data_IF_522388723130
#
_entry.id   IF_522388723130
#
_cell.length_a   1.000
_cell.length_b   1.000
_cell.length_c   1.000
_cell.angle_alpha   90.00
_cell.angle_beta   90.00
_cell.angle_gamma   90.00
#
_symmetry.space_group_name_H-M   'P 1'
#
loop_
_entity.id
_entity.type
_entity.pdbx_description
1 polymer ?
#
# COMPACT_ATOMS: atom_id res chain seq x y z
N UNK A 1 -34.44 -13.97 -12.00
CA UNK A 1 -33.73 -14.07 -10.72
C UNK A 1 -33.41 -12.89 -10.02
N UNK A 2 -33.72 -12.31 -9.01
CA UNK A 2 -34.44 -10.85 -8.62
C UNK A 2 -32.94 -10.34 -8.24
N UNK A 3 -32.29 -9.42 -8.68
CA UNK A 3 -31.27 -8.65 -7.20
C UNK A 3 -31.40 -8.51 -6.35
N UNK A 4 -31.11 -8.78 -5.64
CA UNK A 4 -30.23 -9.08 -3.98
C UNK A 4 -29.27 -8.88 -3.75
N UNK A 5 -29.09 -7.95 -4.20
CA UNK A 5 -27.86 -6.96 -3.14
C UNK A 5 -27.71 -6.20 -1.83
N UNK A 6 -27.02 -6.13 -1.16
CA UNK A 6 -26.45 -5.57 -0.06
C UNK A 6 -25.60 -4.55 -0.41
N UNK A 7 -25.85 -3.17 -0.47
CA UNK A 7 -24.28 -2.20 -0.06
C UNK A 7 -23.93 -1.87 1.57
N UNK A 8 -22.57 -2.35 1.50
CA UNK A 8 -22.19 -1.96 2.86
C UNK A 8 -20.96 -0.89 2.67
N UNK A 9 -21.53 0.25 3.10
CA UNK A 9 -20.46 1.39 3.65
C UNK A 9 -19.54 1.87 4.43
N UNK A 10 -18.84 2.13 4.28
CA UNK A 10 -18.02 3.13 5.63
C UNK A 10 -17.07 4.03 5.26
N UNK A 11 -16.88 5.03 6.51
CA UNK A 11 -15.90 6.21 6.07
C UNK A 11 -14.59 5.98 7.01
N UNK A 12 -13.14 6.29 6.12
CA UNK A 12 -12.58 5.75 7.12
C UNK A 12 -11.16 6.10 5.51
N UNK A 13 -9.68 5.61 6.06
CA UNK A 13 -8.73 6.22 5.24
C UNK A 13 -8.60 4.65 4.71
N UNK A 14 -8.13 5.29 3.16
CA UNK A 14 -7.97 4.44 2.36
C UNK A 14 -6.62 4.59 2.30
N UNK A 15 -5.82 3.65 1.71
CA UNK A 15 -4.30 2.96 1.25
C UNK A 15 -4.08 2.16 0.27
N UNK A 16 -3.47 3.40 -0.82
CA UNK A 16 -3.82 2.19 -1.85
C UNK A 16 -2.15 1.16 -1.75
N UNK A 17 -1.87 0.39 -1.92
CA UNK A 17 -0.51 -0.68 -2.02
C UNK A 17 0.00 -0.65 -2.97
N UNK A 18 1.08 -0.94 -3.19
CA UNK A 18 2.05 -0.64 -4.57
C UNK A 18 1.99 -2.24 -5.32
N UNK A 19 1.60 -3.36 -4.53
CA UNK A 19 1.29 -4.92 -4.39
C UNK A 19 0.60 -5.35 -3.44
N UNK A 20 0.33 -6.73 -4.02
CA UNK A 20 -0.82 -7.45 -2.79
C UNK A 20 -0.49 -9.31 -3.31
N UNK A 21 -0.73 -10.10 -2.64
CA UNK A 21 -1.12 -11.28 -2.86
C UNK A 21 -2.22 -11.82 -3.52
N UNK A 22 -3.42 -11.21 -3.66
CA UNK A 22 -4.59 -11.45 -4.29
C UNK A 22 -5.52 -12.01 -3.05
N UNK A 23 -5.26 -11.79 -1.99
CA UNK A 23 -5.88 -12.74 -0.84
C UNK A 23 -6.51 -11.09 -0.22
N UNK A 24 -7.81 -11.72 0.55
CA UNK A 24 -8.61 -10.72 1.85
C UNK A 24 -8.66 -11.08 3.05
N UNK A 25 -8.36 -9.97 3.93
CA UNK A 25 -8.32 -10.15 5.42
C UNK A 25 -8.75 -9.30 6.09
N UNK A 26 -8.92 -9.32 7.41
CA UNK A 26 -9.70 -8.66 8.13
C UNK A 26 -9.25 -8.57 9.77
N UNK A 27 -8.81 -7.63 10.26
CA UNK A 27 -8.43 -7.85 11.92
C UNK A 27 -8.16 -6.37 12.53
N UNK A 28 -7.91 -7.08 13.91
CA UNK A 28 -7.18 -5.77 14.28
C UNK A 28 -5.70 -5.04 14.07
N UNK A 29 -5.52 -3.99 13.54
CA UNK A 29 -3.59 -3.73 13.74
C UNK A 29 -2.92 -4.24 14.84
N UNK A 30 -1.81 -4.51 14.84
CA UNK A 30 -0.61 -4.65 15.59
C UNK A 30 0.22 -3.67 15.09
N UNK A 31 0.70 -2.94 14.88
CA UNK A 31 2.15 -2.62 15.00
C UNK A 31 3.75 -3.23 15.66
N UNK A 32 4.56 -4.06 14.69
CA UNK A 32 5.40 -4.83 15.48
C UNK A 32 6.44 -4.18 15.37
N UNK A 33 6.91 -3.40 13.88
CA UNK A 33 7.96 -2.15 13.55
C UNK A 33 8.24 -1.21 14.78
N UNK A 34 9.39 -0.58 15.20
CA UNK A 34 9.71 0.69 15.53
C UNK A 34 10.29 1.61 14.82
N UNK A 35 10.19 1.05 13.42
CA UNK A 35 10.49 2.83 12.53
C UNK A 35 10.09 2.01 11.37
N UNK A 36 9.54 2.75 10.07
CA UNK A 36 9.53 2.92 9.03
C UNK A 36 10.34 1.55 8.08
N UNK A 37 11.34 1.17 8.34
CA UNK A 37 12.57 0.52 7.88
C UNK A 37 12.64 -0.74 8.71
N UNK A 38 12.32 -0.62 10.09
CA UNK A 38 12.69 -1.37 10.85
C UNK A 38 12.44 -3.18 10.61
N UNK A 39 13.16 -3.88 10.24
CA UNK A 39 13.16 -5.00 10.03
C UNK A 39 12.44 -6.12 10.95
N UNK A 40 11.63 -6.96 10.61
CA UNK A 40 10.60 -7.75 11.57
C UNK A 40 11.58 -8.87 11.84
N UNK A 41 11.59 -9.07 13.53
CA UNK A 41 12.50 -10.22 13.91
C UNK A 41 11.93 -11.33 14.74
N UNK A 42 12.88 -12.43 15.12
CA UNK A 42 11.50 -13.40 15.63
C UNK A 42 10.82 -13.08 17.17
N UNK A 43 11.60 -12.04 17.76
CA UNK A 43 10.95 -11.84 18.99
C UNK A 43 9.64 -10.76 18.83
N UNK A 44 9.71 -10.41 17.80
CA UNK A 44 8.75 -9.58 17.57
C UNK A 44 7.44 -10.37 17.18
N UNK A 45 7.70 -11.32 17.03
CA UNK A 45 6.44 -12.48 17.05
C UNK A 45 6.47 -13.83 18.03
N UNK A 46 7.00 -13.24 19.76
CA UNK A 46 6.69 -13.38 20.81
C UNK A 46 5.62 -13.05 21.46
N UNK A 47 4.70 -12.70 20.87
CA UNK A 47 3.39 -11.70 21.77
C UNK A 47 1.84 -12.07 21.03
N UNK A 48 0.91 -11.95 21.92
CA UNK A 48 -0.02 -12.65 21.04
C UNK A 48 -0.60 -11.91 19.68
N UNK A 49 0.00 -12.59 18.47
CA UNK A 49 -0.68 -12.05 17.13
C UNK A 49 -1.32 -12.31 16.50
N UNK A 50 -1.83 -13.65 17.24
CA UNK A 50 -3.43 -14.72 16.60
C UNK A 50 -4.36 -14.00 16.28
N UNK A 51 -4.91 -13.43 15.16
CA UNK A 51 -5.97 -12.88 14.53
C UNK A 51 -5.98 -11.44 14.38
N UNK A 52 -5.00 -11.41 14.15
CA UNK A 52 -4.44 -9.74 14.41
C UNK A 52 -3.74 -9.89 13.09
N UNK A 53 -3.77 -8.06 12.29
CA UNK A 53 -3.08 -7.70 10.95
C UNK A 53 -1.79 -7.05 11.15
N UNK A 54 -0.64 -7.89 10.95
CA UNK A 54 0.80 -7.01 11.42
C UNK A 54 1.16 -5.96 10.13
N UNK A 55 1.74 -5.14 11.21
CA UNK A 55 2.55 -3.75 10.03
C UNK A 55 3.83 -3.74 10.62
N UNK A 56 4.39 -4.08 9.48
CA UNK A 56 6.27 -4.13 9.41
C UNK A 56 6.78 -2.93 8.73
N UNK A 57 7.62 -2.49 8.57
CA UNK A 57 8.42 -1.59 7.87
C UNK A 57 9.18 -2.64 6.44
N UNK A 58 10.06 -3.38 6.92
CA UNK A 58 10.65 -4.27 6.39
C UNK A 58 10.61 -5.78 6.25
N UNK A 59 10.06 -6.58 5.27
CA UNK A 59 9.78 -8.21 5.77
C UNK A 59 10.98 -8.60 4.41
N UNK A 60 12.14 -9.09 4.67
CA UNK A 60 13.36 -10.12 4.11
C UNK A 60 13.15 -11.30 4.63
N UNK A 61 12.39 -12.35 5.16
CA UNK A 61 12.22 -13.48 5.47
C UNK A 61 11.35 -14.53 5.06
N UNK A 62 11.26 -15.36 4.24
CA UNK A 62 10.36 -16.08 3.81
C UNK A 62 9.82 -17.16 4.78
N UNK A 63 11.02 -17.36 5.79
CA UNK A 63 10.80 -18.14 7.21
C UNK A 63 9.79 -17.30 8.28
N UNK A 64 10.02 -15.96 8.14
CA UNK A 64 9.52 -15.08 9.05
C UNK A 64 7.81 -14.92 8.74
N UNK A 65 7.58 -14.83 7.23
CA UNK A 65 6.27 -14.90 6.24
C UNK A 65 5.28 -16.07 6.86
N UNK A 66 5.86 -17.26 6.64
CA UNK A 66 5.93 -18.69 6.77
C UNK A 66 4.94 -18.88 8.69
N UNK A 67 6.48 -18.15 9.44
CA UNK A 67 6.11 -18.49 10.84
C UNK A 67 4.74 -17.80 11.35
N UNK A 68 4.45 -16.08 10.59
CA UNK A 68 3.32 -15.19 11.08
C UNK A 68 2.09 -16.60 10.62
N UNK A 69 1.84 -17.02 9.42
CA UNK A 69 1.06 -17.75 9.21
C UNK A 69 0.90 -18.70 9.87
N UNK A 70 1.78 -19.40 9.79
CA UNK A 70 1.43 -20.79 11.28
C UNK A 70 1.32 -20.03 12.97
N UNK A 71 1.35 -19.21 13.11
CA UNK A 71 0.85 -18.34 14.34
C UNK A 71 -0.38 -17.80 14.30
N UNK A 72 -1.40 -18.13 13.02
CA UNK A 72 -2.45 -17.98 13.06
C UNK A 72 -2.58 -15.54 12.55
N UNK A 73 -1.69 -15.42 12.68
CA UNK A 73 -1.79 -14.27 11.49
C UNK A 73 -2.66 -14.03 10.85
N UNK A 74 -3.40 -12.89 10.22
CA UNK A 74 -4.90 -12.91 9.78
C UNK A 74 -4.07 -12.18 8.19
N UNK A 75 -3.31 -11.19 8.44
CA UNK A 75 -3.01 -10.26 7.31
C UNK A 75 -1.17 -9.75 7.53
N UNK A 76 -0.67 -9.59 6.65
CA UNK A 76 0.95 -8.92 6.85
C UNK A 76 0.32 -7.42 5.79
N UNK A 77 0.68 -6.75 6.59
CA UNK A 77 1.07 -5.09 6.15
C UNK A 77 2.39 -4.50 6.03
N UNK A 78 3.26 -4.48 4.99
CA UNK A 78 4.67 -4.58 5.00
C UNK A 78 5.16 -3.05 4.11
N UNK A 79 5.80 -2.29 4.38
CA UNK A 79 6.61 -1.37 3.88
C UNK A 79 7.20 -1.64 2.55
N UNK A 80 8.49 -2.73 2.37
CA UNK A 80 8.95 -3.25 1.72
C UNK A 80 9.22 -4.92 2.07
N UNK A 81 9.78 -5.51 1.03
CA UNK A 81 9.85 -6.59 0.89
C UNK A 81 10.22 -7.35 -0.20
N UNK A 82 11.00 -8.63 -0.69
CA UNK A 82 11.87 -9.03 -0.99
C UNK A 82 10.98 -10.11 -2.53
N UNK A 83 11.31 -10.21 -3.55
CA UNK A 83 10.65 -10.80 -4.55
C UNK A 83 10.35 -12.56 -4.35
N UNK A 84 11.15 -12.96 -3.62
CA UNK A 84 10.54 -14.14 -3.15
C UNK A 84 9.77 -14.26 -2.06
N UNK A 85 9.71 -13.90 -1.20
CA UNK A 85 8.69 -13.35 -0.38
C UNK A 85 7.19 -13.10 -1.07
N UNK A 86 6.93 -12.09 -2.13
CA UNK A 86 5.87 -11.91 -3.39
C UNK A 86 5.19 -13.18 -4.10
N UNK A 87 6.34 -14.11 -4.13
CA UNK A 87 6.31 -15.68 -5.07
C UNK A 87 5.64 -16.75 -3.65
N UNK A 88 6.41 -16.71 -2.55
CA UNK A 88 5.74 -17.44 -1.99
C UNK A 88 4.23 -17.07 -1.43
N UNK A 89 4.32 -15.69 -1.13
CA UNK A 89 2.67 -15.18 -0.69
C UNK A 89 1.41 -15.67 -1.85
N UNK A 90 1.96 -15.62 -3.43
CA UNK A 90 1.04 -15.90 -4.19
C UNK A 90 -0.04 -17.87 -3.58
N UNK A 91 0.94 -18.58 -3.19
CA UNK A 91 0.18 -19.77 -3.13
C UNK A 91 -0.08 -19.72 -1.23
N UNK A 92 0.06 -19.11 -0.74
CA UNK A 92 -0.34 -18.95 0.62
C UNK A 92 -2.07 -18.27 1.26
N UNK A 93 -2.48 -18.66 2.55
CA UNK A 93 -4.07 -18.22 2.09
C UNK A 93 -3.81 -16.68 3.23
N UNK A 94 -2.07 -16.47 3.62
CA UNK A 94 -1.85 -15.39 4.68
C UNK A 94 -2.40 -14.05 3.40
N UNK A 95 -2.77 -12.84 3.38
CA UNK A 95 -2.71 -11.63 2.89
C UNK A 95 -1.39 -11.41 3.18
N UNK A 96 -0.72 -10.76 1.86
CA UNK A 96 0.60 -9.50 2.15
C UNK A 96 -0.01 -8.61 1.08
N UNK A 97 0.40 -7.47 2.02
CA UNK A 97 -0.28 -6.11 0.78
C UNK A 97 1.80 -5.54 1.25
N UNK A 98 2.16 -5.15 0.13
CA UNK A 98 2.92 -4.31 0.06
C UNK A 98 2.71 -2.86 -0.41
N UNK A 99 2.78 -1.66 0.48
CA UNK A 99 2.75 -0.20 0.76
C UNK A 99 3.26 0.11 -0.16
N UNK A 100 4.82 -0.15 -0.38
CA UNK A 100 6.09 0.99 -1.02
C UNK A 100 6.48 0.20 -2.09
N UNK A 101 6.94 -0.54 -2.33
CA UNK A 101 8.20 -1.88 -3.12
C UNK A 101 8.78 -3.07 -2.62
N UNK A 102 9.09 -3.21 -3.85
CA UNK A 102 9.73 -4.36 -3.50
C UNK A 102 11.17 -4.44 -3.96
N UNK A 103 11.80 -3.89 -2.55
CA UNK A 103 13.24 -3.57 -1.96
C UNK A 103 13.47 -3.55 -0.55
N UNK A 104 14.44 -2.90 -0.16
CA UNK A 104 14.60 -2.32 1.23
C UNK A 104 14.81 -1.02 1.91
N UNK A 105 13.70 -0.30 1.31
CA UNK A 105 13.28 1.12 1.36
C UNK A 105 12.58 1.25 2.97
N UNK A 106 11.68 0.05 3.21
CA UNK A 106 10.90 0.14 4.28
C UNK A 106 9.33 0.79 3.28
N UNK A 107 8.90 1.19 4.57
CA UNK A 107 7.45 2.23 4.03
C UNK A 107 7.88 3.52 4.43
N UNK A 108 6.97 4.23 3.24
CA UNK A 108 6.59 5.65 3.53
C UNK A 108 6.12 5.85 5.07
N UNK A 109 6.97 7.20 5.51
CA UNK A 109 7.15 7.33 6.74
C UNK A 109 5.36 8.10 7.28
N UNK A 110 4.66 8.64 6.28
CA UNK A 110 3.12 8.72 5.99
C UNK A 110 2.33 8.15 6.50
N UNK A 111 2.76 6.92 5.90
CA UNK A 111 2.01 5.49 5.68
C UNK A 111 2.17 4.86 7.01
N UNK A 112 3.08 4.90 7.65
CA UNK A 112 3.67 4.18 8.62
C UNK A 112 3.26 4.82 9.40
N UNK A 113 2.86 6.27 10.03
CA UNK A 113 2.25 7.43 10.83
C UNK A 113 0.79 6.85 10.65
N UNK A 114 0.18 6.73 9.71
CA UNK A 114 -1.11 6.74 9.80
C UNK A 114 -1.45 5.07 10.29
N UNK A 115 -0.72 3.66 9.92
CA UNK A 115 -1.22 2.86 9.95
C UNK A 115 -0.71 2.58 12.32
N UNK A 116 0.38 3.36 12.46
CA UNK A 116 0.83 3.88 13.97
C UNK A 116 -0.02 4.54 14.87
N UNK A 117 -0.87 5.38 14.04
CA UNK A 117 -2.01 5.92 14.99
C UNK A 117 -3.46 5.35 14.65
N UNK A 118 -3.33 3.74 14.02
CA UNK A 118 -4.38 3.06 13.65
C UNK A 118 -4.32 2.13 14.60
N UNK A 119 -3.22 1.78 15.61
CA UNK A 119 -2.53 0.42 15.92
C UNK A 119 -3.76 0.06 16.98
N UNK A 120 -4.22 -0.95 16.84
CA UNK A 120 -5.46 -1.72 17.98
C UNK A 120 -6.88 -1.72 17.41
N UNK A 121 -6.72 -0.74 16.24
CA UNK A 121 -8.07 -0.50 15.60
C UNK A 121 -8.36 -1.43 14.50
N UNK A 122 -9.34 -1.85 13.45
CA UNK A 122 -9.93 -2.59 12.85
C UNK A 122 -9.56 -2.27 11.69
N UNK A 123 -8.93 -3.05 10.48
CA UNK A 123 -8.54 -3.08 9.04
C UNK A 123 -9.01 -3.77 7.95
N UNK A 124 -9.46 -3.65 7.22
CA UNK A 124 -9.77 -4.75 5.75
C UNK A 124 -8.59 -4.52 5.18
N UNK A 125 -8.05 -5.73 4.54
CA UNK A 125 -7.57 -5.83 3.30
C UNK A 125 -7.88 -6.55 2.27
N UNK A 126 -7.34 -5.57 0.94
CA UNK A 126 -7.56 -6.34 -0.62
C UNK A 126 -6.73 -6.66 -1.16
N UNK A 127 -6.61 -7.43 -1.42
CA UNK A 127 -4.89 -7.98 -1.88
C UNK A 127 -5.12 -8.03 -3.33
N UNK A 128 -5.88 -7.96 -4.37
CA UNK A 128 -6.50 -7.74 -5.43
C UNK A 128 -5.53 -6.77 -5.95
N UNK A 129 -4.50 -7.30 -7.10
CA UNK A 129 -3.47 -6.51 -7.98
C UNK A 129 -3.65 -6.90 -9.29
N UNK A 130 -3.52 -6.14 -10.17
CA UNK A 130 -3.56 -6.28 -11.69
C UNK A 130 -2.91 -5.07 -12.26
N UNK A 131 -1.67 -5.07 -12.20
CA UNK A 131 -0.86 -4.07 -13.03
C UNK A 131 -1.40 -3.43 -14.90
N UNK A 132 -2.14 -4.67 -15.56
CA UNK A 132 -2.39 -4.58 -16.57
C UNK A 132 -3.49 -3.15 -16.36
N UNK A 133 -4.69 -3.68 -15.76
CA UNK A 133 -5.85 -2.79 -15.28
C UNK A 133 -5.84 -1.70 -14.59
N UNK A 134 -4.53 -2.00 -14.02
CA UNK A 134 -4.40 -0.69 -13.07
C UNK A 134 -5.53 -1.47 -11.48
N UNK A 135 -5.53 -2.34 -11.47
CA UNK A 135 -5.95 -2.70 -10.37
C UNK A 135 -4.91 -2.44 -8.70
N UNK A 136 -4.73 -1.61 -8.16
CA UNK A 136 -3.91 -1.78 -6.83
C UNK A 136 -4.88 -2.51 -5.42
N UNK A 137 -4.01 -3.41 -5.14
CA UNK A 137 -4.59 -3.35 -3.33
C UNK A 137 -4.32 -2.40 -2.72
N UNK A 138 -5.87 -2.50 -1.63
CA UNK A 138 -6.59 -1.56 -0.31
C UNK A 138 -6.19 -1.77 0.64
N UNK A 139 -6.03 -1.03 1.75
CA UNK A 139 -6.07 -1.14 3.13
C UNK A 139 -7.17 0.03 3.72
N UNK A 140 -8.29 -0.53 4.15
CA UNK A 140 -9.40 0.56 4.61
C UNK A 140 -9.39 0.61 6.14
N UNK A 141 -9.17 1.83 6.53
CA UNK A 141 -8.78 1.91 7.83
C UNK A 141 -10.52 2.30 8.66
N UNK A 142 -11.45 1.86 8.87
CA UNK A 142 -12.48 2.46 9.55
C UNK A 142 -12.51 3.47 10.62
N UNK A 143 -12.88 4.55 10.31
CA UNK A 143 -13.10 5.62 11.19
C UNK A 143 -14.65 5.78 11.36
N UNK A 144 -15.28 6.59 12.96
CA UNK A 144 -16.43 6.44 13.27
C UNK A 144 -17.08 7.39 12.27
N UNK A 145 -17.83 7.29 11.78
CA UNK A 145 -18.34 8.08 10.66
C UNK A 145 -19.08 9.55 11.05
N UNK A 146 -18.51 10.40 10.78
CA UNK A 146 -19.35 11.63 11.12
C UNK A 146 -20.63 11.89 10.15
N UNK A 147 -21.70 11.90 10.93
CA UNK A 147 -22.68 11.73 10.06
C UNK A 147 -22.98 12.94 9.25
N UNK A 148 -23.22 13.09 8.00
CA UNK A 148 -23.19 14.30 6.86
C UNK A 148 -22.41 14.46 6.17
N UNK A 149 -21.18 13.63 5.73
CA UNK A 149 -20.10 13.63 4.59
C UNK A 149 -20.88 12.74 3.65
N UNK A 150 -21.00 13.39 2.56
CA UNK A 150 -20.94 12.29 1.07
C UNK A 150 -19.66 11.64 0.98
N UNK A 151 -20.42 10.82 0.32
CA UNK A 151 -18.61 9.76 0.08
C UNK A 151 -18.84 10.04 -1.07
N UNK A 152 -17.68 10.80 -0.91
CA UNK A 152 -16.94 11.42 -2.03
C UNK A 152 -16.25 10.00 -2.63
N UNK A 153 -16.24 9.48 -3.76
CA UNK A 153 -15.42 8.74 -4.19
C UNK A 153 -14.38 8.76 -4.48
N UNK A 154 -13.40 8.39 -4.00
CA UNK A 154 -11.79 9.12 -4.26
C UNK A 154 -11.34 8.66 -5.35
N UNK A 155 -11.92 9.37 -6.54
CA UNK A 155 -11.29 9.32 -7.59
C UNK A 155 -11.49 10.94 -8.04
N UNK A 156 -10.14 10.98 -7.52
CA UNK A 156 -9.65 12.40 -7.60
C UNK A 156 -8.49 12.66 -9.04
N UNK A 157 -9.27 13.59 -9.67
CA UNK A 157 -8.20 13.46 -10.49
C UNK A 157 -6.60 14.51 -10.66
N UNK A 158 -5.47 14.06 -11.36
CA UNK A 158 -4.62 14.90 -10.86
C UNK A 158 -4.32 15.93 -11.46
N UNK A 159 -3.87 16.74 -10.24
CA UNK A 159 -4.18 18.35 -10.07
C UNK A 159 -2.62 18.98 -10.03
N UNK A 160 -2.11 19.78 -10.88
CA UNK A 160 -0.65 20.55 -10.52
C UNK A 160 -1.09 21.18 -9.09
N UNK A 161 0.51 20.63 -8.34
CA UNK A 161 0.60 21.13 -6.71
C UNK A 161 0.11 20.07 -6.01
N UNK A 162 -0.68 19.02 -6.30
CA UNK A 162 -0.84 18.08 -5.85
C UNK A 162 0.59 17.16 -5.21
N UNK A 163 0.50 16.51 -4.03
CA UNK A 163 1.38 15.76 -3.37
C UNK A 163 1.39 14.20 -4.11
N UNK A 164 2.42 13.85 -4.60
CA UNK A 164 2.16 12.33 -4.89
C UNK A 164 3.51 11.25 -4.36
N UNK A 165 3.32 10.12 -4.35
CA UNK A 165 4.23 8.87 -4.10
C UNK A 165 4.90 8.51 -5.75
N UNK A 166 6.03 8.07 -5.76
CA UNK A 166 6.34 7.61 -6.99
C UNK A 166 6.29 6.03 -6.51
N UNK A 167 5.77 4.85 -7.77
CA UNK A 167 6.09 3.55 -7.52
C UNK A 167 6.80 2.79 -8.52
N UNK A 168 7.29 1.49 -8.22
CA UNK A 168 7.44 0.92 -9.26
C UNK A 168 8.76 1.47 -10.43
N UNK A 169 9.60 1.71 -9.82
CA UNK A 169 11.18 2.92 -10.72
C UNK A 169 12.14 2.51 -10.04
N UNK A 170 13.25 2.80 -9.96
CA UNK A 170 14.37 3.18 -9.20
C UNK A 170 14.58 4.18 -8.24
N UNK A 171 13.43 5.11 -8.51
CA UNK A 171 12.97 6.00 -7.58
C UNK A 171 11.71 5.92 -6.89
N UNK A 172 11.15 4.82 -6.50
CA UNK A 172 9.87 4.35 -5.77
C UNK A 172 10.15 4.74 -4.42
N UNK A 173 9.25 4.80 -3.64
CA UNK A 173 8.73 5.43 -2.53
C UNK A 173 9.16 6.94 -1.92
N UNK A 174 9.48 7.73 -3.00
CA UNK A 174 9.92 9.11 -3.22
C UNK A 174 8.17 10.06 -3.10
N UNK A 175 8.47 10.64 -2.85
CA UNK A 175 7.10 11.92 -2.58
C UNK A 175 7.91 13.23 -3.47
N UNK A 176 6.73 13.75 -4.24
CA UNK A 176 7.04 14.62 -4.72
C UNK A 176 5.57 15.43 -5.22
N UNK A 177 6.47 16.61 -5.52
CA UNK A 177 4.88 17.60 -6.35
C UNK A 177 4.88 17.84 -7.65
N UNK A 178 3.60 17.65 -8.15
CA UNK A 178 2.84 17.29 -9.88
C UNK A 178 3.52 18.92 -10.38
N UNK A 179 4.21 18.84 -11.26
CA UNK A 179 4.78 20.33 -11.93
C UNK A 179 3.80 20.57 -12.98
N UNK A 180 4.24 19.50 -13.46
CA UNK A 180 3.48 19.49 -15.17
C UNK A 180 2.47 18.45 -15.53
N UNK A 181 1.38 18.10 -16.56
CA UNK A 181 0.45 17.28 -16.86
C UNK A 181 0.68 16.94 -18.33
N UNK A 182 1.27 16.09 -18.66
CA UNK A 182 1.44 15.98 -19.82
C UNK A 182 -0.24 15.80 -20.84
N UNK A 183 -0.94 16.00 -21.83
CA UNK A 183 -1.92 16.05 -22.65
C UNK A 183 -1.16 14.96 -23.54
N UNK A 184 0.07 14.53 -23.73
CA UNK A 184 -0.01 13.65 -25.18
C UNK A 184 0.94 12.53 -24.23
N UNK A 185 1.33 11.26 -24.67
CA UNK A 185 2.41 10.11 -24.55
C UNK A 185 3.25 10.70 -24.82
N UNK A 186 4.37 10.53 -23.88
CA UNK A 186 5.40 11.39 -23.77
C UNK A 186 6.65 9.89 -23.50
N UNK A 187 8.02 10.01 -24.01
CA UNK A 187 8.70 8.51 -24.62
C UNK A 187 9.15 8.44 -23.05
N UNK A 188 9.31 7.12 -22.34
CA UNK A 188 10.49 6.33 -21.38
C UNK A 188 11.52 6.23 -21.24
N UNK A 189 12.40 6.21 -20.26
CA UNK A 189 13.37 5.53 -20.43
C UNK A 189 13.54 3.89 -21.34
N UNK A 190 12.76 2.96 -21.24
CA UNK A 190 12.59 1.65 -21.40
C UNK A 190 11.53 1.56 -22.90
N UNK A 191 12.22 2.46 -23.36
CA UNK A 191 11.35 3.01 -24.89
C UNK A 191 9.83 2.70 -25.12
N UNK A 192 9.12 2.71 -24.59
CA UNK A 192 7.54 2.60 -24.37
C UNK A 192 7.11 4.24 -24.31
N UNK A 193 5.73 4.54 -24.45
CA UNK A 193 5.41 5.95 -24.50
C UNK A 193 4.01 5.74 -23.74
N UNK A 194 4.36 6.38 -22.39
CA UNK A 194 3.06 6.74 -21.47
C UNK A 194 2.49 8.58 -21.51
N UNK A 195 1.37 7.48 -20.84
CA UNK A 195 0.62 9.39 -20.06
C UNK A 195 1.84 9.64 -18.42
N UNK A 196 1.99 10.45 -18.43
CA UNK A 196 2.98 10.76 -17.29
C UNK A 196 2.55 12.82 -16.99
N UNK A 197 3.65 13.28 -15.60
CA UNK A 197 3.19 14.19 -14.88
C UNK A 197 5.40 14.20 -14.69
N UNK A 198 5.27 15.78 -14.76
CA UNK A 198 6.55 15.86 -14.17
C UNK A 198 6.65 16.21 -12.67
N UNK A 199 7.40 15.32 -11.59
CA UNK A 199 7.44 15.65 -10.23
C UNK A 199 8.59 16.21 -9.71
N UNK A 200 8.07 17.33 -9.15
CA UNK A 200 9.43 17.69 -8.51
C UNK A 200 9.46 17.28 -7.21
N UNK A 201 11.06 16.54 -7.01
CA UNK A 201 11.08 15.91 -5.29
C UNK A 201 11.46 16.87 -4.21
N UNK A 202 11.84 16.19 -3.12
CA UNK A 202 12.10 17.20 -1.96
C UNK A 202 13.82 17.96 -2.41
N UNK A 203 14.78 17.26 -3.18
CA UNK A 203 15.74 17.86 -3.76
C UNK A 203 15.81 18.71 -4.86
N UNK A 204 14.77 19.19 -5.14
CA UNK A 204 14.42 19.63 -6.56
C UNK A 204 14.67 19.18 -8.03
N UNK A 205 14.90 17.58 -7.72
CA UNK A 205 14.88 16.75 -9.35
C UNK A 205 13.85 17.04 -9.80
N UNK A 206 13.41 17.39 -11.30
CA UNK A 206 12.01 17.31 -12.12
C UNK A 206 12.25 15.92 -12.29
N UNK A 207 11.34 14.71 -12.64
CA UNK A 207 11.40 13.88 -13.04
C UNK A 207 10.14 13.55 -13.59
N UNK A 208 9.95 12.86 -15.18
CA UNK A 208 8.99 12.51 -16.21
C UNK A 208 8.64 11.00 -15.44
N UNK A 209 7.31 11.26 -14.54
CA UNK A 209 6.58 9.80 -13.92
C UNK A 209 5.25 9.23 -14.68
N UNK A 210 5.04 7.85 -15.25
CA UNK A 210 3.97 7.63 -15.58
C UNK A 210 2.90 7.90 -14.58
N UNK A 211 1.75 7.69 -14.98
CA UNK A 211 0.35 7.92 -14.44
C UNK A 211 -0.03 7.07 -13.99
N UNK A 212 0.68 5.55 -14.49
CA UNK A 212 0.19 4.60 -13.71
C UNK A 212 1.00 4.05 -12.21
N UNK A 213 1.89 4.47 -12.76
CA UNK A 213 3.19 4.96 -11.30
C UNK A 213 2.90 5.86 -10.23
N UNK A 214 1.75 6.56 -10.11
CA UNK A 214 2.01 7.41 -9.20
C UNK A 214 0.87 7.31 -8.26
N UNK A 215 0.63 7.46 -6.60
CA UNK A 215 -0.20 7.36 -5.78
C UNK A 215 -0.65 8.86 -5.27
N UNK A 216 -1.71 8.76 -4.95
CA UNK A 216 -1.75 10.66 -4.47
C UNK A 216 -1.89 10.58 -3.35
N UNK A 217 -1.64 11.69 -2.75
CA UNK A 217 -1.21 11.73 -1.14
C UNK A 217 -2.07 13.08 -0.76
N UNK A 218 -3.34 12.89 -0.12
CA UNK A 218 -4.09 13.75 0.56
C UNK A 218 -4.52 14.33 1.83
#
# INVERSE_FOLDING_TARGET
MGDRGVMIETSGSLIQAAWGSGQEGSGKLMLVSSTPSALLTPDQLGGDVTGKLLVIGYLNSVEMFHRAEDLGVRGLIVGSTTAEICQASKSSPLPLIVTDGIDANGMLPSIFDLLQQANGRSASLFGRYNAAIGQRPEIILPQAATLGLDATTVKQNLTLGQLVRILGTTQAARVGTIKHIYQRLQPTPIGVKAYGVDVELADGQLLFVPIANLDIII
#
